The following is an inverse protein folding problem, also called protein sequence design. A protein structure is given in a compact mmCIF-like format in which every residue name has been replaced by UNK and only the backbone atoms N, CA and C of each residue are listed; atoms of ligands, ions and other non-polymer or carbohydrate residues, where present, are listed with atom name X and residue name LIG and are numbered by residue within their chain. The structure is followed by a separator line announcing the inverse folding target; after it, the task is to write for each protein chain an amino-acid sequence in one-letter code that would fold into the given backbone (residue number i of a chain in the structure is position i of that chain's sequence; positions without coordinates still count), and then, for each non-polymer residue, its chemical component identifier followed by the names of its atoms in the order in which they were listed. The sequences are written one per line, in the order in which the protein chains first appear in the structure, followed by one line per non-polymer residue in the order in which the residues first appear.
data_IF_291824030312
#
_entry.id   IF_291824030312
#
_cell.length_a   1.000
_cell.length_b   1.000
_cell.length_c   1.000
_cell.angle_alpha   90.00
_cell.angle_beta   90.00
_cell.angle_gamma   90.00
#
_symmetry.space_group_name_H-M   'P 1'
#
loop_
_entity.id
_entity.type
_entity.pdbx_description
1 polymer ?
#
# COMPACT_ATOMS: atom_id res chain seq x y z
N UNK A 1 50.57 -24.15 -64.29
CA UNK A 1 51.02 -24.43 -63.46
C UNK A 1 51.72 -23.94 -62.22
N UNK A 2 51.65 -25.13 -61.75
CA UNK A 2 51.85 -24.46 -60.18
C UNK A 2 51.63 -23.14 -59.28
N UNK A 3 50.66 -22.98 -58.35
CA UNK A 3 51.04 -23.92 -56.90
C UNK A 3 51.54 -22.64 -56.16
N UNK A 4 51.32 -22.39 -54.59
CA UNK A 4 51.50 -22.42 -53.13
C UNK A 4 52.45 -20.98 -52.69
N UNK A 5 52.15 -21.01 -51.70
CA UNK A 5 52.72 -20.60 -50.26
C UNK A 5 52.33 -18.79 -50.48
N UNK A 6 51.54 -18.46 -48.94
CA UNK A 6 51.94 -18.62 -47.72
C UNK A 6 52.90 -18.22 -47.01
N UNK A 7 53.14 -16.52 -46.09
CA UNK A 7 54.07 -16.15 -45.53
C UNK A 7 53.19 -14.99 -44.69
N UNK A 8 53.68 -15.17 -43.67
CA UNK A 8 52.71 -14.67 -42.15
C UNK A 8 54.01 -13.55 -41.66
N UNK A 9 53.52 -12.16 -41.77
CA UNK A 9 54.17 -11.21 -40.96
C UNK A 9 53.21 -10.29 -40.45
N UNK A 10 53.10 -10.24 -39.10
CA UNK A 10 52.98 -9.77 -38.11
C UNK A 10 52.93 -7.86 -38.40
N UNK A 11 52.12 -7.08 -37.93
CA UNK A 11 52.01 -5.56 -37.58
C UNK A 11 51.19 -5.62 -36.81
N UNK A 12 51.46 -5.16 -35.33
CA UNK A 12 52.04 -4.16 -34.29
C UNK A 12 50.65 -3.08 -34.43
N UNK A 13 49.55 -3.13 -33.69
CA UNK A 13 48.96 -1.71 -33.31
C UNK A 13 48.79 -1.58 -32.22
N UNK A 14 49.60 -1.05 -31.91
CA UNK A 14 50.21 -0.59 -30.51
C UNK A 14 49.15 0.69 -30.13
N UNK A 15 47.79 0.33 -28.64
CA UNK A 15 47.58 1.67 -28.06
C UNK A 15 47.65 1.12 -26.51
N UNK A 16 48.73 0.98 -26.14
CA UNK A 16 48.75 1.16 -24.41
C UNK A 16 48.16 2.58 -24.39
N UNK A 17 48.10 2.50 -22.59
CA UNK A 17 48.06 4.02 -21.78
C UNK A 17 46.31 4.07 -21.45
N UNK A 18 45.73 3.56 -20.08
CA UNK A 18 46.68 3.81 -18.71
C UNK A 18 45.87 2.60 -18.11
N UNK A 19 47.35 2.33 -16.91
CA UNK A 19 47.01 1.63 -15.68
C UNK A 19 47.66 2.83 -15.04
N UNK A 20 46.45 3.12 -13.81
CA UNK A 20 47.14 4.44 -12.16
C UNK A 20 46.57 3.44 -11.54
N UNK A 21 47.58 3.16 -10.86
CA UNK A 21 47.53 1.98 -9.71
C UNK A 21 47.46 2.98 -8.31
N UNK A 22 46.59 2.58 -7.54
CA UNK A 22 46.96 2.81 -5.65
C UNK A 22 46.44 1.67 -5.08
N UNK A 23 47.03 0.90 -4.33
CA UNK A 23 47.09 -0.03 -3.59
C UNK A 23 47.44 0.32 -1.88
N UNK A 24 46.64 -0.25 -0.84
CA UNK A 24 46.75 -0.11 0.18
C UNK A 24 46.26 1.02 1.49
N UNK A 25 45.45 0.81 2.15
CA UNK A 25 45.09 1.61 3.64
C UNK A 25 43.56 0.66 4.02
N UNK A 26 43.87 0.44 5.11
CA UNK A 26 42.40 -0.52 5.54
C UNK A 26 41.45 0.16 6.45
N UNK A 27 40.28 -0.38 6.34
CA UNK A 27 39.30 -0.01 7.42
C UNK A 27 38.48 1.22 7.24
N UNK A 28 37.27 1.32 6.92
CA UNK A 28 36.12 1.95 7.20
C UNK A 28 35.02 1.19 6.78
N UNK A 29 34.15 0.44 7.54
CA UNK A 29 32.82 -0.72 7.42
C UNK A 29 31.84 0.72 6.15
N UNK A 30 31.99 -0.03 5.11
CA UNK A 30 30.90 1.11 4.10
C UNK A 30 29.71 -0.33 4.15
N UNK A 31 29.11 -0.50 5.39
CA UNK A 31 28.01 -1.70 5.10
C UNK A 31 27.41 -1.13 3.81
N UNK A 32 27.71 -2.06 2.52
CA UNK A 32 26.75 -1.70 1.16
C UNK A 32 25.64 -2.32 1.85
N UNK A 33 24.00 -1.62 1.54
CA UNK A 33 23.41 -2.60 1.81
C UNK A 33 22.98 -2.94 -0.02
N UNK A 34 23.16 -4.32 -0.02
CA UNK A 34 23.63 -5.01 -1.25
C UNK A 34 21.93 -4.55 -1.70
N UNK A 35 21.86 -3.88 -2.69
CA UNK A 35 20.35 -3.94 -3.68
C UNK A 35 19.67 -5.49 -4.41
N UNK A 36 19.31 -5.96 -2.98
CA UNK A 36 18.15 -6.86 -3.50
C UNK A 36 17.11 -6.65 -4.68
N UNK A 37 16.95 -6.87 -5.53
CA UNK A 37 15.87 -6.69 -6.36
C UNK A 37 14.48 -7.00 -5.95
N UNK A 38 14.21 -6.72 -5.21
CA UNK A 38 12.92 -7.17 -4.60
C UNK A 38 11.82 -7.14 -5.73
N UNK A 39 11.22 -7.89 -5.88
CA UNK A 39 10.27 -7.73 -7.01
C UNK A 39 9.28 -7.35 -6.73
N UNK A 40 8.72 -6.14 -7.91
CA UNK A 40 7.51 -5.48 -7.90
C UNK A 40 6.20 -6.33 -7.06
N UNK A 41 6.24 -7.60 -6.89
CA UNK A 41 5.46 -8.16 -6.45
C UNK A 41 5.53 -8.29 -4.78
N UNK A 42 6.52 -8.33 -4.38
CA UNK A 42 6.70 -8.50 -2.75
C UNK A 42 7.02 -7.60 -1.82
N UNK A 43 6.59 -6.09 -2.82
CA UNK A 43 7.31 -4.55 -2.38
C UNK A 43 5.37 -4.63 -2.30
N UNK A 44 4.65 -5.29 -2.80
CA UNK A 44 3.09 -5.02 -3.23
C UNK A 44 2.38 -5.99 -2.05
N UNK A 45 2.95 -6.99 -2.00
CA UNK A 45 2.66 -7.74 -0.66
C UNK A 45 2.67 -7.64 0.36
N UNK A 46 3.42 -6.78 0.52
CA UNK A 46 4.13 -6.01 2.05
C UNK A 46 3.39 -4.58 2.13
N UNK A 47 3.18 -3.74 1.16
CA UNK A 47 1.98 -2.77 1.42
C UNK A 47 1.02 -3.76 1.50
N UNK A 48 0.35 -4.88 1.22
CA UNK A 48 -1.10 -5.32 1.21
C UNK A 48 -1.16 -6.04 2.87
N UNK A 49 -0.05 -6.36 3.06
CA UNK A 49 0.09 -6.95 4.66
C UNK A 49 0.33 -5.90 5.46
N UNK A 50 0.66 -4.59 4.87
CA UNK A 50 0.84 -3.04 5.87
C UNK A 50 -0.66 -2.36 5.96
N UNK A 51 -1.41 -2.80 4.42
CA UNK A 51 -2.60 -2.04 4.47
C UNK A 51 -3.83 -2.56 5.02
N UNK A 52 -3.99 -4.53 4.73
CA UNK A 52 -4.82 -5.15 5.69
C UNK A 52 -4.67 -5.62 6.92
N UNK A 53 -3.18 -5.47 7.13
CA UNK A 53 -3.16 -5.83 8.51
C UNK A 53 -1.55 -5.24 8.93
N UNK A 54 -1.48 -4.16 9.52
CA UNK A 54 -0.81 -4.54 10.62
C UNK A 54 -1.36 -5.85 11.49
N UNK A 55 -1.43 -6.61 11.22
CA UNK A 55 -1.66 -8.04 12.07
C UNK A 55 -1.68 -7.31 13.98
N UNK A 56 -0.40 -6.32 14.13
CA UNK A 56 -0.62 -5.40 15.28
C UNK A 56 -1.85 -4.48 15.05
N UNK A 57 -2.47 -3.66 14.58
CA UNK A 57 -3.63 -2.57 14.28
C UNK A 57 -4.79 -3.34 14.70
N UNK A 58 -4.78 -4.42 13.55
CA UNK A 58 -6.05 -5.25 13.73
C UNK A 58 -5.99 -6.02 15.09
N UNK A 59 -4.89 -7.13 15.49
CA UNK A 59 -4.81 -7.41 17.47
C UNK A 59 -5.35 -6.63 17.96
N UNK A 60 -4.52 -5.64 17.94
CA UNK A 60 -4.53 -4.25 18.76
C UNK A 60 -6.30 -3.61 18.80
N UNK A 61 -6.46 -3.62 18.27
CA UNK A 61 -8.27 -3.14 18.07
C UNK A 61 -9.08 -4.46 18.52
N UNK A 62 -8.69 -5.64 18.14
CA UNK A 62 -9.62 -6.96 18.67
C UNK A 62 -9.29 -7.05 20.12
N UNK A 63 -8.13 -6.46 20.78
CA UNK A 63 -7.63 -6.73 22.02
C UNK A 63 -7.55 -5.95 22.96
N UNK A 64 -7.94 -4.42 22.32
CA UNK A 64 -8.28 -3.31 23.65
C UNK A 64 -9.70 -3.39 23.86
N UNK A 65 -10.25 -3.46 25.04
CA UNK A 65 -11.47 -3.32 24.97
C UNK A 65 -12.02 -1.89 25.38
N UNK A 66 -11.15 -0.62 25.40
CA UNK A 66 -11.19 0.23 25.44
C UNK A 66 -11.79 0.98 24.46
N UNK A 67 -11.48 0.33 23.17
CA UNK A 67 -11.87 0.67 21.90
C UNK A 67 -12.95 -0.41 21.52
N UNK A 68 -14.40 0.86 20.42
CA UNK A 68 -15.62 0.74 20.40
C UNK A 68 -15.77 1.10 18.59
N UNK A 69 -16.21 0.06 17.84
CA UNK A 69 -16.79 0.62 16.51
C UNK A 69 -17.36 2.00 16.55
N UNK A 70 -17.02 2.85 15.90
CA UNK A 70 -17.43 4.01 15.80
C UNK A 70 -18.18 4.13 13.99
N UNK A 71 -19.00 4.23 13.64
CA UNK A 71 -19.77 4.21 12.24
C UNK A 71 -19.23 6.06 11.96
N UNK A 72 -18.97 6.66 12.97
CA UNK A 72 -19.18 8.32 11.95
C UNK A 72 -17.64 7.97 11.26
N UNK A 73 -16.37 7.59 11.70
CA UNK A 73 -15.03 7.30 10.83
C UNK A 73 -15.15 6.56 9.83
N UNK A 74 -16.15 6.18 9.11
CA UNK A 74 -16.17 5.51 7.94
C UNK A 74 -16.46 5.65 6.80
N UNK A 75 -16.91 5.49 5.89
CA UNK A 75 -17.16 6.02 4.29
C UNK A 75 -18.46 5.30 3.94
N UNK A 76 -19.38 6.76 4.74
CA UNK A 76 -21.12 6.41 4.22
C UNK A 76 -21.10 5.30 2.98
N UNK A 77 -22.61 4.32 3.14
CA UNK A 77 -22.70 3.89 1.93
C UNK A 77 -23.40 4.85 0.66
N UNK A 78 -23.92 5.73 0.94
CA UNK A 78 -24.56 6.54 0.12
C UNK A 78 -23.60 7.36 -0.64
N UNK A 79 -22.45 7.32 -0.27
CA UNK A 79 -20.92 8.24 -1.27
C UNK A 79 -21.11 7.06 -2.19
N UNK A 80 -21.36 6.31 -2.91
CA UNK A 80 -21.11 5.16 -3.77
C UNK A 80 -21.46 5.72 -4.95
N UNK A 81 -22.65 6.48 -4.86
CA UNK A 81 -22.93 7.13 -6.15
C UNK A 81 -22.04 8.38 -6.74
N UNK A 82 -21.50 8.47 -5.80
CA UNK A 82 -20.55 9.99 -6.06
C UNK A 82 -19.06 9.62 -6.78
N UNK A 83 -19.08 8.74 -7.01
CA UNK A 83 -17.52 7.82 -7.43
C UNK A 83 -17.92 7.20 -9.16
N UNK A 84 -17.85 8.15 -9.92
CA UNK A 84 -18.26 8.68 -11.45
C UNK A 84 -17.05 8.63 -12.11
N UNK A 85 -15.71 8.27 -11.77
CA UNK A 85 -14.60 7.67 -12.87
C UNK A 85 -13.76 6.49 -12.26
N UNK A 86 -13.25 5.69 -12.80
CA UNK A 86 -12.81 4.50 -12.88
C UNK A 86 -11.43 4.97 -11.73
N UNK A 87 -10.90 5.83 -12.00
CA UNK A 87 -10.12 6.26 -10.78
C UNK A 87 -10.69 6.77 -9.48
N UNK A 88 -11.15 7.34 -9.49
CA UNK A 88 -12.16 7.13 -8.45
C UNK A 88 -12.77 6.09 -7.61
N UNK A 89 -13.18 5.44 -8.75
CA UNK A 89 -13.81 4.02 -7.86
C UNK A 89 -13.04 2.78 -7.79
N UNK A 90 -11.34 2.79 -8.16
CA UNK A 90 -10.11 2.23 -7.96
C UNK A 90 -9.82 2.76 -6.65
N UNK A 91 -9.92 4.28 -6.16
CA UNK A 91 -9.77 4.64 -5.17
C UNK A 91 -10.37 3.79 -4.15
N UNK A 92 -11.44 4.31 -4.51
CA UNK A 92 -12.92 3.85 -3.56
C UNK A 92 -12.90 2.73 -2.94
N UNK A 93 -12.97 1.50 -3.91
CA UNK A 93 -12.94 0.19 -3.48
C UNK A 93 -11.39 -0.27 -2.62
N UNK A 94 -10.46 0.28 -2.54
CA UNK A 94 -9.47 0.53 -1.10
C UNK A 94 -10.05 0.81 -0.03
N UNK A 95 -10.74 1.99 0.09
CA UNK A 95 -11.88 2.63 1.12
C UNK A 95 -12.78 1.58 1.16
N UNK A 96 -13.51 1.36 1.14
CA UNK A 96 -14.32 0.71 1.13
C UNK A 96 -14.18 -0.78 1.56
N UNK A 97 -13.06 -1.51 1.01
CA UNK A 97 -12.34 -2.58 1.88
C UNK A 97 -11.54 -2.48 3.18
N UNK A 98 -11.03 -1.15 3.66
CA UNK A 98 -10.30 -1.30 5.07
C UNK A 98 -11.41 -0.92 5.65
N UNK A 99 -12.49 0.09 5.28
CA UNK A 99 -13.79 0.16 5.89
C UNK A 99 -14.94 -1.09 6.54
N UNK A 100 -14.69 -2.12 5.51
CA UNK A 100 -15.28 -3.51 5.58
C UNK A 100 -14.46 -4.46 6.96
N UNK A 101 -13.02 -4.56 6.51
CA UNK A 101 -12.23 -4.60 7.69
C UNK A 101 -12.33 -4.29 8.78
N UNK A 102 -12.37 -2.88 9.08
CA UNK A 102 -12.80 -2.04 10.35
C UNK A 102 -14.30 -2.84 10.75
N UNK A 103 -15.40 -2.89 10.24
CA UNK A 103 -16.06 -3.74 10.60
C UNK A 103 -16.76 -4.76 11.32
N UNK A 104 -15.95 -5.69 10.14
CA UNK A 104 -15.68 -6.95 10.41
C UNK A 104 -14.78 -7.10 11.65
N UNK A 105 -13.70 -6.36 11.87
CA UNK A 105 -13.01 -6.17 13.57
C UNK A 105 -14.11 -6.14 14.74
N UNK A 106 -14.86 -5.37 14.49
CA UNK A 106 -16.38 -5.47 15.59
C UNK A 106 -17.18 -5.85 14.96
N UNK A 107 -17.42 -6.78 14.81
CA UNK A 107 -18.49 -8.10 14.29
C UNK A 107 -19.71 -6.84 13.65
N UNK A 108 -19.47 -6.25 13.02
CA UNK A 108 -20.56 -5.16 12.26
C UNK A 108 -21.38 -5.91 10.90
N UNK A 109 -21.88 -7.07 11.61
CA UNK A 109 -22.29 -7.86 10.17
C UNK A 109 -22.84 -7.27 9.23
N UNK A 110 -24.10 -6.17 9.40
CA UNK A 110 -24.90 -5.49 8.54
C UNK A 110 -24.19 -4.98 7.58
N UNK A 111 -23.11 -4.40 8.61
CA UNK A 111 -22.10 -3.27 7.58
C UNK A 111 -20.85 -3.79 6.94
N UNK A 112 -20.68 -4.86 7.06
CA UNK A 112 -19.53 -5.68 6.29
C UNK A 112 -20.25 -6.61 5.49
N UNK A 113 -21.23 -6.82 5.22
CA UNK A 113 -21.99 -7.23 4.20
C UNK A 113 -22.48 -6.20 2.86
N UNK A 114 -23.12 -4.85 3.56
CA UNK A 114 -23.12 -3.59 2.90
C UNK A 114 -22.31 -3.16 2.16
N UNK A 115 -20.86 -3.12 2.63
CA UNK A 115 -19.78 -3.06 2.23
C UNK A 115 -19.43 -3.82 1.40
N UNK A 116 -19.15 -5.25 1.19
CA UNK A 116 -19.27 -6.31 0.28
C UNK A 116 -19.89 -6.48 -0.91
N UNK A 117 -21.10 -5.80 -1.05
CA UNK A 117 -22.08 -5.37 -1.72
C UNK A 117 -21.52 -4.06 -2.94
N UNK A 118 -20.99 -3.48 -2.06
CA UNK A 118 -20.01 -1.62 -2.87
C UNK A 118 -19.41 -1.97 -2.89
N UNK A 119 -18.40 -2.94 -2.59
CA UNK A 119 -16.96 -3.07 -2.98
C UNK A 119 -17.34 -4.16 -4.88
N UNK A 120 -18.12 -5.10 -4.08
CA UNK A 120 -18.56 -5.84 -5.75
C UNK A 120 -19.06 -5.19 -7.10
N UNK A 121 -20.10 -3.82 -6.51
CA UNK A 121 -21.08 -3.58 -7.52
C UNK A 121 -19.60 -2.59 -8.23
N UNK A 122 -18.80 -1.89 -7.23
CA UNK A 122 -17.59 -1.08 -7.82
C UNK A 122 -16.52 -2.17 -8.82
N UNK A 123 -16.49 -3.03 -8.72
CA UNK A 123 -15.50 -3.92 -9.17
C UNK A 123 -16.09 -4.41 -10.46
N UNK A 124 -17.52 -4.34 -10.53
CA UNK A 124 -18.14 -4.61 -11.70
C UNK A 124 -17.93 -3.81 -13.02
N UNK A 125 -18.62 -2.03 -11.97
CA UNK A 125 -18.17 -1.28 -12.79
C UNK A 125 -16.86 -0.73 -13.84
N UNK A 126 -15.91 -0.71 -13.08
CA UNK A 126 -14.23 -0.96 -13.78
C UNK A 126 -13.69 -2.55 -14.29
N UNK A 127 -14.69 -3.22 -14.36
CA UNK A 127 -14.68 -4.37 -14.78
C UNK A 127 -13.26 -5.17 -13.83
N UNK A 128 -13.16 -5.74 -12.91
CA UNK A 128 -12.44 -6.31 -12.11
C UNK A 128 -13.23 -7.06 -11.56
N UNK A 129 -14.61 -7.25 -11.60
CA UNK A 129 -15.20 -8.31 -10.77
C UNK A 129 -14.89 -9.74 -10.51
N UNK A 130 -14.06 -9.97 -12.07
CA UNK A 130 -13.63 -11.40 -12.12
C UNK A 130 -12.59 -11.65 -11.14
N UNK A 131 -11.97 -10.90 -10.53
CA UNK A 131 -11.12 -11.09 -9.75
C UNK A 131 -11.42 -11.20 -8.21
N UNK A 132 -12.64 -11.23 -7.90
CA UNK A 132 -13.48 -11.69 -6.45
C UNK A 132 -13.79 -12.77 -6.36
N UNK A 133 -13.23 -13.82 -5.73
CA UNK A 133 -13.73 -15.36 -6.20
C UNK A 133 -15.24 -14.56 -5.41
N UNK A 134 -16.44 -15.30 -6.32
CA UNK A 134 -17.64 -15.47 -5.76
C UNK A 134 -17.64 -16.57 -4.52
N UNK A 135 -16.58 -17.41 -3.78
CA UNK A 135 -16.80 -18.47 -2.83
C UNK A 135 -16.47 -17.77 -1.83
N UNK A 136 -15.21 -16.81 -1.81
CA UNK A 136 -15.50 -15.28 -0.69
C UNK A 136 -16.34 -14.56 -0.21
N UNK A 137 -16.90 -14.32 -1.38
CA UNK A 137 -18.29 -13.81 -1.28
C UNK A 137 -18.89 -14.49 -0.36
N UNK A 138 -19.51 -15.32 -0.80
CA UNK A 138 -20.38 -16.79 -0.04
C UNK A 138 -20.14 -16.87 1.09
N UNK A 139 -19.12 -17.09 1.70
CA UNK A 139 -18.33 -17.44 2.86
C UNK A 139 -18.25 -16.07 3.88
N UNK A 140 -18.12 -15.10 3.44
CA UNK A 140 -18.46 -13.53 3.66
C UNK A 140 -19.64 -13.71 4.44
N UNK A 141 -20.56 -13.77 3.61
CA UNK A 141 -22.40 -13.76 3.59
C UNK A 141 -22.85 -14.86 4.65
N UNK A 142 -22.42 -16.21 4.36
CA UNK A 142 -23.46 -17.26 4.75
C UNK A 142 -22.33 -17.99 5.78
N UNK A 143 -21.54 -17.65 6.35
CA UNK A 143 -20.68 -18.38 7.59
C UNK A 143 -20.65 -17.25 8.83
N UNK A 144 -20.93 -17.90 9.74
CA UNK A 144 -20.40 -17.22 11.65
C UNK A 144 -19.03 -17.76 11.57
N UNK A 145 -18.28 -16.51 10.31
CA UNK A 145 -16.56 -16.15 10.73
C UNK A 145 -16.31 -15.47 11.83
N UNK A 146 -15.43 -16.24 12.46
CA UNK A 146 -14.51 -15.17 13.56
C UNK A 146 -14.18 -14.21 12.89
N UNK A 147 -13.53 -13.08 14.05
CA UNK A 147 -12.98 -11.87 13.08
C UNK A 147 -11.69 -11.99 12.48
N UNK A 148 -10.62 -13.10 12.80
CA UNK A 148 -9.69 -13.90 12.49
C UNK A 148 -9.96 -14.13 11.05
N UNK A 149 -10.67 -15.08 11.01
CA UNK A 149 -11.31 -16.05 9.55
C UNK A 149 -11.60 -14.77 8.57
N UNK A 150 -12.48 -14.14 9.30
CA UNK A 150 -13.22 -12.73 8.26
C UNK A 150 -11.68 -12.30 7.49
N UNK A 151 -11.06 -11.56 8.38
CA UNK A 151 -9.59 -10.75 8.15
C UNK A 151 -8.98 -11.60 6.73
N UNK A 152 -8.58 -12.86 7.51
CA UNK A 152 -8.20 -13.72 6.49
C UNK A 152 -8.62 -14.08 4.90
N UNK A 153 -10.27 -14.04 4.55
CA UNK A 153 -10.89 -14.27 3.71
C UNK A 153 -10.58 -13.24 2.69
N UNK A 154 -10.91 -11.64 3.55
CA UNK A 154 -10.74 -10.46 3.00
C UNK A 154 -9.16 -10.29 2.30
N UNK A 155 -8.09 -10.44 3.14
CA UNK A 155 -7.26 -10.44 2.99
C UNK A 155 -6.38 -11.97 1.03
N UNK A 156 -6.89 -13.08 1.57
CA UNK A 156 -7.14 -14.05 0.16
C UNK A 156 -7.56 -13.42 -0.78
N UNK A 157 -8.79 -12.34 -0.50
CA UNK A 157 -9.63 -11.87 -2.03
C UNK A 157 -8.67 -10.98 -2.58
N UNK A 158 -8.04 -10.06 -1.91
CA UNK A 158 -7.21 -8.64 -2.03
C UNK A 158 -6.24 -9.56 -2.71
N UNK A 159 -5.55 -10.66 -2.54
CA UNK A 159 -3.96 -11.19 -2.81
C UNK A 159 -4.46 -11.60 -4.41
N UNK A 160 -5.49 -12.44 -4.52
CA UNK A 160 -6.04 -12.90 -5.61
C UNK A 160 -6.60 -11.67 -7.13
N UNK A 161 -6.54 -10.22 -6.56
CA UNK A 161 -6.99 -8.97 -7.29
C UNK A 161 -5.80 -8.57 -7.30
N UNK A 162 -5.09 -8.36 -6.74
CA UNK A 162 -3.53 -7.75 -6.95
C UNK A 162 -3.24 -8.87 -8.02
N UNK A 163 -2.71 -10.12 -8.12
CA UNK A 163 -2.43 -10.98 -8.67
C UNK A 163 -3.01 -10.76 -9.99
N UNK A 164 -4.22 -11.11 -10.05
CA UNK A 164 -5.48 -10.95 -11.42
C UNK A 164 -4.79 -9.64 -12.30
N UNK A 165 -4.55 -8.10 -11.29
CA UNK A 165 -4.88 -7.46 -12.36
C UNK A 165 -3.27 -7.22 -12.36
N UNK A 166 -2.27 -7.56 -11.90
CA UNK A 166 -1.19 -7.23 -12.37
C UNK A 166 -0.98 -8.06 -13.90
N UNK A 167 -1.53 -9.36 -13.94
CA UNK A 167 -1.08 -10.65 -15.06
C UNK A 167 -1.93 -9.71 -16.65
N UNK A 168 -2.79 -9.18 -15.86
CA UNK A 168 -3.83 -8.03 -16.90
C UNK A 168 -3.21 -6.86 -17.46
N UNK A 169 -2.09 -6.68 -16.52
CA UNK A 169 -1.46 -5.42 -17.20
C UNK A 169 -1.92 -3.88 -16.94
N UNK A 170 -2.74 -4.35 -15.23
CA UNK A 170 -3.82 -3.40 -14.89
C UNK A 170 -3.07 -2.46 -14.05
N UNK A 171 -2.06 -2.28 -13.97
CA UNK A 171 -1.32 -2.16 -12.59
C UNK A 171 -1.50 -0.84 -11.48
N UNK A 172 -2.25 0.44 -12.83
CA UNK A 172 -2.71 1.97 -12.45
C UNK A 172 -3.98 1.16 -11.40
N UNK A 173 -4.36 0.28 -12.05
CA UNK A 173 -5.89 0.22 -10.79
C UNK A 173 -5.72 -0.31 -9.58
N UNK A 174 -5.05 -1.10 -9.47
CA UNK A 174 -4.23 -1.40 -8.58
C UNK A 174 -3.20 -0.71 -7.28
N UNK A 175 -2.57 -0.17 -7.71
CA UNK A 175 -2.30 1.44 -7.41
C UNK A 175 -2.97 1.88 -6.63
N UNK A 176 -4.13 2.52 -7.18
CA UNK A 176 -4.83 3.42 -6.74
C UNK A 176 -5.76 2.73 -5.79
N UNK A 177 -6.33 1.22 -6.13
CA UNK A 177 -7.38 0.19 -4.85
C UNK A 177 -6.15 0.69 -3.66
N UNK A 178 -4.76 0.01 -3.68
CA UNK A 178 -3.98 0.32 -2.68
C UNK A 178 -3.95 1.39 -1.80
N UNK A 179 -3.16 2.82 -2.32
CA UNK A 179 -2.99 3.76 -1.80
C UNK A 179 -4.59 4.27 -1.60
N UNK A 180 -5.74 3.59 -1.80
CA UNK A 180 -6.96 4.26 -0.90
C UNK A 180 -7.08 3.36 -0.13
N UNK A 181 -7.19 2.32 0.27
CA UNK A 181 -7.37 1.25 1.07
C UNK A 181 -6.26 1.58 2.13
N UNK A 182 -4.95 2.13 1.84
CA UNK A 182 -3.75 2.58 3.13
C UNK A 182 -4.01 3.98 3.91
N UNK A 183 -4.66 4.66 2.57
CA UNK A 183 -4.97 6.00 3.48
C UNK A 183 -6.16 5.98 4.49
N UNK A 184 -7.87 5.21 4.22
CA UNK A 184 -8.51 5.00 4.87
C UNK A 184 -8.43 4.27 6.14
N UNK A 185 -7.25 3.48 5.76
CA UNK A 185 -6.77 2.45 7.32
C UNK A 185 -5.98 3.34 8.28
N UNK A 186 -4.81 4.48 7.65
CA UNK A 186 -4.85 5.67 8.35
C UNK A 186 -5.14 6.79 8.89
N UNK A 187 -6.47 6.95 8.26
CA UNK A 187 -7.43 8.01 8.54
C UNK A 187 -8.48 7.03 9.91
N UNK A 188 -8.91 5.81 9.59
CA UNK A 188 -9.54 4.99 11.17
C UNK A 188 -8.65 5.03 11.90
N UNK A 189 -7.26 5.27 12.01
CA UNK A 189 -6.40 4.40 12.99
C UNK A 189 -6.08 6.22 13.75
N UNK A 190 -5.59 7.13 13.09
CA UNK A 190 -5.65 8.68 13.57
C UNK A 190 -6.81 9.12 14.14
N UNK A 191 -7.70 8.69 14.12
CA UNK A 191 -9.83 9.02 14.42
C UNK A 191 -9.90 8.48 15.81
N UNK A 192 -9.16 6.80 15.96
CA UNK A 192 -9.45 6.55 17.14
C UNK A 192 -8.10 6.74 17.59
N UNK A 193 -7.36 7.45 17.92
CA UNK A 193 -6.16 7.82 18.94
C UNK A 193 -6.05 9.80 19.24
N UNK A 194 -7.88 9.57 18.59
CA UNK A 194 -7.94 11.41 19.61
C UNK A 194 -7.28 12.58 19.44
N UNK A 195 -6.23 12.43 18.37
CA UNK A 195 -5.28 13.40 18.15
C UNK A 195 -4.10 13.01 19.36
N UNK A 196 -3.88 12.28 19.84
CA UNK A 196 -3.41 12.55 21.15
C UNK A 196 -2.38 10.88 21.35
N UNK A 197 -0.85 11.23 21.09
CA UNK A 197 0.04 9.82 21.03
C UNK A 197 -0.44 8.70 22.13
N UNK A 198 -0.56 9.55 23.32
CA UNK A 198 -0.64 9.31 24.88
C UNK A 198 -1.57 8.60 24.84
N UNK A 199 -3.24 8.58 23.88
CA UNK A 199 -4.62 8.09 24.34
C UNK A 199 -4.33 6.82 24.07
N UNK A 200 -3.52 5.81 23.08
CA UNK A 200 -3.45 5.14 23.08
C UNK A 200 -1.66 4.25 22.03
N UNK A 201 -0.97 4.52 22.98
CA UNK A 201 0.11 4.39 22.69
C UNK A 201 0.43 2.93 21.58
N UNK A 202 0.53 2.20 21.55
CA UNK A 202 0.36 0.94 20.53
C UNK A 202 -0.29 1.22 19.45
N UNK A 203 -1.26 2.17 19.31
CA UNK A 203 -2.13 2.58 18.06
C UNK A 203 -1.12 3.78 17.32
N UNK A 204 -0.53 4.36 18.27
CA UNK A 204 0.64 5.38 17.82
C UNK A 204 1.58 4.65 17.14
N UNK A 205 2.12 3.64 17.93
CA UNK A 205 3.27 2.55 17.12
C UNK A 205 3.31 2.53 16.38
N UNK A 206 1.66 2.01 15.94
CA UNK A 206 1.44 1.03 14.95
C UNK A 206 0.77 2.23 13.58
N UNK A 207 0.96 2.93 13.91
CA UNK A 207 0.59 4.64 12.71
C UNK A 207 2.44 4.79 12.59
N UNK A 208 3.22 4.73 13.54
CA UNK A 208 4.35 5.34 13.49
C UNK A 208 5.23 4.16 13.16
N UNK A 209 4.85 2.90 12.49
CA UNK A 209 5.36 1.76 11.96
C UNK A 209 5.03 1.90 10.28
N UNK A 210 4.10 2.76 9.52
CA UNK A 210 4.27 2.79 8.40
C UNK A 210 5.07 3.33 7.05
N UNK A 211 6.37 3.38 7.86
CA UNK A 211 7.36 4.33 6.87
C UNK A 211 7.38 2.79 5.38
N UNK A 212 7.94 1.83 5.98
CA UNK A 212 8.16 0.92 5.05
C UNK A 212 7.09 0.98 3.88
N UNK A 213 5.17 1.02 4.16
CA UNK A 213 4.47 1.04 3.17
C UNK A 213 4.26 2.52 2.58
N UNK A 214 5.14 3.61 2.80
CA UNK A 214 4.48 4.74 2.45
C UNK A 214 6.02 4.75 0.92
N UNK A 215 7.27 4.22 1.14
CA UNK A 215 7.97 3.98 0.39
C UNK A 215 7.87 3.33 -0.57
N UNK A 216 7.21 1.88 -0.23
CA UNK A 216 6.78 0.78 -1.46
C UNK A 216 5.82 1.36 -1.92
N UNK A 217 4.41 2.02 -2.01
CA UNK A 217 3.41 3.01 -2.19
C UNK A 217 4.23 4.27 -3.36
N UNK A 218 5.17 5.16 -2.59
CA UNK A 218 6.55 5.74 -3.55
C UNK A 218 6.41 5.35 -4.76
N UNK A 219 7.74 4.35 -4.57
CA UNK A 219 8.16 2.82 -5.58
C UNK A 219 6.69 2.28 -6.49
N UNK A 220 5.60 2.07 -6.22
CA UNK A 220 4.70 1.99 -7.22
C UNK A 220 4.07 3.29 -8.17
N UNK A 221 4.22 4.45 -7.23
CA UNK A 221 3.63 5.70 -7.77
C UNK A 221 5.05 6.23 -9.32
N UNK A 222 6.08 5.47 -9.02
CA UNK A 222 7.29 6.17 -10.15
C UNK A 222 7.19 4.78 -11.05
N UNK A 223 6.63 3.43 -10.94
CA UNK A 223 6.10 3.20 -11.72
C UNK A 223 5.14 3.51 -12.62
N UNK A 224 4.49 4.28 -12.10
CA UNK A 224 3.57 5.03 -13.11
C UNK A 224 3.16 6.27 -13.49
N UNK A 225 5.19 6.64 -12.97
CA UNK A 225 4.94 8.57 -12.89
C UNK A 225 4.46 9.00 -14.55
N UNK A 226 4.44 8.46 -15.73
CA UNK A 226 3.95 9.08 -16.96
C UNK A 226 2.69 9.71 -16.50
N UNK A 227 1.83 8.45 -15.92
CA UNK A 227 0.13 9.48 -15.63
C UNK A 227 -0.36 10.10 -15.42
N UNK A 228 -0.63 11.46 -15.50
CA UNK A 228 -0.54 12.75 -15.53
C UNK A 228 -1.70 12.21 -14.40
N UNK A 229 -2.45 11.39 -14.19
CA UNK A 229 -4.09 11.05 -13.57
C UNK A 229 -3.53 10.88 -12.10
N UNK A 230 -2.33 10.41 -11.82
CA UNK A 230 -1.77 10.20 -10.52
C UNK A 230 -0.59 10.95 -9.97
N UNK A 231 -0.66 11.97 -10.62
CA UNK A 231 0.00 13.32 -10.03
C UNK A 231 -0.22 14.30 -8.87
N UNK A 232 -1.49 14.16 -8.65
CA UNK A 232 -2.10 14.54 -6.97
C UNK A 232 -1.96 13.26 -5.88
N UNK A 233 -2.32 12.20 -6.44
CA UNK A 233 -2.49 11.05 -5.37
C UNK A 233 -0.72 11.32 -5.00
N UNK A 234 0.49 10.99 -5.94
CA UNK A 234 1.74 11.20 -5.52
C UNK A 234 2.16 12.47 -5.19
N UNK A 235 1.75 13.81 -4.80
CA UNK A 235 1.59 14.46 -3.74
C UNK A 235 1.42 14.57 -2.55
N UNK A 236 0.12 14.01 -2.85
CA UNK A 236 -0.21 13.45 -1.59
C UNK A 236 0.67 12.90 -0.86
N UNK A 237 0.70 11.54 -1.61
CA UNK A 237 1.91 10.51 -0.81
C UNK A 237 3.40 11.34 -0.50
N UNK A 238 3.75 11.93 -0.87
CA UNK A 238 5.12 12.75 -0.58
C UNK A 238 5.18 13.88 0.15
N UNK A 239 3.53 14.31 0.52
CA UNK A 239 3.45 14.96 1.86
C UNK A 239 3.37 14.48 3.33
N UNK A 240 2.92 13.47 2.88
CA UNK A 240 2.81 12.13 4.18
C UNK A 240 3.95 11.71 4.69
N UNK A 241 4.58 10.81 3.36
CA UNK A 241 5.92 10.68 3.85
C UNK A 241 6.73 11.89 4.59
N UNK A 242 6.75 13.21 3.82
CA UNK A 242 7.54 13.89 4.98
C UNK A 242 7.18 14.00 6.10
N UNK A 243 5.91 14.34 6.31
CA UNK A 243 5.48 14.45 8.14
C UNK A 243 5.67 13.32 8.81
N UNK A 244 6.20 12.30 8.17
CA UNK A 244 6.06 10.74 9.01
C UNK A 244 7.55 11.26 9.45
N UNK A 245 8.70 11.53 8.37
CA UNK A 245 9.95 11.81 8.51
C UNK A 245 9.81 12.82 10.03
N UNK A 246 9.07 13.58 9.85
CA UNK A 246 9.36 14.67 11.25
C UNK A 246 8.90 14.32 12.42
N UNK A 247 7.76 13.31 12.20
CA UNK A 247 7.47 12.76 13.14
C UNK A 247 8.44 11.43 13.87
N UNK A 248 9.02 10.71 13.25
CA UNK A 248 10.57 10.00 13.63
C UNK A 248 11.19 10.73 14.12
N UNK A 249 12.15 11.61 13.48
CA UNK A 249 12.72 12.41 14.37
C UNK A 249 12.39 12.95 15.64
N UNK A 250 11.01 14.17 15.67
CA UNK A 250 10.78 14.68 16.59
C UNK A 250 9.22 14.20 16.69
N UNK A 251 8.93 13.13 17.55
CA UNK A 251 7.95 12.56 18.05
C UNK A 251 7.37 13.58 19.48
N UNK A 252 6.01 14.63 19.07
CA UNK A 252 5.70 15.04 20.11
C UNK A 252 4.56 15.75 19.73
N UNK A 253 3.65 16.13 20.31
CA UNK A 253 2.05 16.18 20.29
C UNK A 253 1.48 17.48 19.41
N UNK A 254 2.16 18.15 18.98
CA UNK A 254 2.24 19.30 17.86
C UNK A 254 2.43 18.36 16.55
N UNK A 255 3.72 17.80 16.28
CA UNK A 255 3.87 16.99 15.08
C UNK A 255 2.83 15.83 15.09
N UNK A 256 2.18 15.33 16.14
CA UNK A 256 1.59 14.05 15.79
C UNK A 256 -0.02 14.77 15.20
N UNK A 257 -0.43 15.84 16.00
CA UNK A 257 -1.99 16.34 15.43
C UNK A 257 -1.73 16.95 14.41
N UNK A 258 -0.54 17.16 13.75
CA UNK A 258 -0.16 17.97 12.50
C UNK A 258 -0.52 16.91 11.82
N UNK A 259 0.22 15.66 11.87
CA UNK A 259 0.05 14.62 10.68
C UNK A 259 -1.71 14.29 10.94
N UNK A 260 -2.43 13.74 12.15
CA UNK A 260 -3.67 13.74 12.00
C UNK A 260 -4.13 14.20 11.33
N UNK A 261 -3.95 15.67 11.39
CA UNK A 261 -5.08 16.40 10.18
C UNK A 261 -4.71 16.35 8.86
N UNK A 262 -3.41 16.51 8.34
CA UNK A 262 -2.84 15.60 7.38
C UNK A 262 -3.72 14.70 6.67
N UNK A 263 -3.85 13.44 7.31
CA UNK A 263 -3.84 12.33 7.40
C UNK A 263 -5.53 12.55 6.90
N UNK A 264 -6.21 13.47 7.51
CA UNK A 264 -7.97 13.37 7.38
C UNK A 264 -7.70 14.56 6.20
N UNK A 265 -7.10 15.42 5.73
CA UNK A 265 -6.79 16.47 4.44
C UNK A 265 -7.04 15.81 3.27
N UNK A 266 -5.99 14.41 3.39
CA UNK A 266 -5.45 13.88 2.17
C UNK A 266 -6.84 13.10 1.88
N UNK A 267 -7.75 11.99 2.89
CA UNK A 267 -8.52 11.36 2.48
C UNK A 267 -9.44 12.00 2.28
N UNK A 268 -10.00 13.29 2.86
CA UNK A 268 -11.10 14.46 2.66
C UNK A 268 -10.76 14.67 0.68
N UNK A 269 -9.55 14.50 0.17
CA UNK A 269 -9.76 14.56 -1.36
C UNK A 269 -9.89 13.10 -2.64
N UNK A 270 -10.57 11.93 -2.11
CA UNK A 270 -10.50 10.89 -2.43
C UNK A 270 -12.49 10.76 -1.90
N UNK A 271 -12.50 11.21 -0.79
CA UNK A 271 -13.82 10.04 -0.42
C UNK A 271 -14.50 11.80 -0.01
N UNK A 272 -16.01 11.68 -0.88
CA UNK A 272 -16.63 12.83 -0.89
C UNK A 272 -18.26 12.80 0.11
#
# INVERSE_FOLDING_TARGET
MNRKIFFLILFLGISTWFLSSCKSGESADNDELAGETIDSADIREEILISMLAPSDMAVMLIDNPALSFNKEIINPSSNFDKYNTNSKIALNIGVYTADLSYASLFEQEQITYDYLDIVKDMSEEIGISQSIEKRHLDMIKNSKLDKNDMMKIINESFMNTDAYLRENNRQKVITMILIGGWVEAQYIAVSLSKDSPDTNSQLTESILAQKISLELMNKALENVAGDKTLMPLKADIDKIYKAYLIMEDNMNDENFKEFCLLIRQVRNNYVV
#
